data_IF_052893097986
#
_entry.id   IF_052893097986
#
_cell.length_a   1.000
_cell.length_b   1.000
_cell.length_c   1.000
_cell.angle_alpha   90.00
_cell.angle_beta   90.00
_cell.angle_gamma   90.00
#
_symmetry.space_group_name_H-M   'P 1'
#
loop_
_entity.id
_entity.type
_entity.pdbx_description
1 polymer ?
#
# COMPACT_ATOMS: atom_id res chain seq x y z
N UNK A 1 31.49 25.67 -34.16
CA UNK A 1 31.98 25.03 -33.12
C UNK A 1 31.39 24.28 -32.08
N UNK A 2 31.40 22.92 -32.41
CA UNK A 2 30.64 22.00 -31.48
C UNK A 2 30.85 21.68 -29.86
N UNK A 3 29.57 21.72 -29.84
CA UNK A 3 30.09 22.06 -28.02
C UNK A 3 28.55 20.62 -27.86
N UNK A 4 29.56 19.20 -27.77
CA UNK A 4 29.30 17.87 -26.81
C UNK A 4 28.87 18.45 -25.84
N UNK A 5 28.05 17.81 -24.72
CA UNK A 5 27.82 17.22 -23.40
C UNK A 5 26.56 17.57 -22.93
N UNK A 6 25.60 16.89 -21.64
CA UNK A 6 26.12 15.83 -21.84
C UNK A 6 24.98 15.20 -21.20
N UNK A 7 25.13 13.40 -21.88
CA UNK A 7 24.41 12.53 -22.02
C UNK A 7 24.40 11.70 -20.42
N UNK A 8 24.06 12.38 -19.24
CA UNK A 8 24.36 12.09 -18.04
C UNK A 8 22.93 12.13 -17.39
N UNK A 9 21.93 12.85 -17.54
CA UNK A 9 20.88 13.74 -16.98
C UNK A 9 19.82 12.73 -17.09
N UNK A 10 19.97 11.91 -18.05
CA UNK A 10 18.40 11.59 -18.74
C UNK A 10 19.02 9.73 -17.40
N UNK A 11 20.00 9.17 -17.70
CA UNK A 11 19.89 7.74 -16.64
C UNK A 11 19.85 8.26 -15.18
N UNK A 12 19.89 9.39 -14.28
CA UNK A 12 19.63 9.70 -13.34
C UNK A 12 18.47 10.07 -12.97
N UNK A 13 17.42 10.67 -13.51
CA UNK A 13 15.95 11.01 -13.37
C UNK A 13 14.86 9.23 -13.44
N UNK A 14 16.09 8.54 -14.40
CA UNK A 14 15.07 7.05 -14.12
C UNK A 14 15.73 6.55 -13.11
N UNK A 15 16.32 6.40 -12.40
CA UNK A 15 17.02 6.06 -11.14
C UNK A 15 16.77 6.49 -10.53
N UNK A 16 15.99 7.56 -10.28
CA UNK A 16 15.34 8.10 -9.11
C UNK A 16 14.12 8.06 -9.35
N UNK A 17 13.26 8.07 -10.39
CA UNK A 17 11.60 7.55 -10.81
C UNK A 17 11.57 6.01 -10.33
N UNK A 18 12.74 4.92 -10.69
CA UNK A 18 12.51 4.14 -9.88
C UNK A 18 12.70 3.63 -8.55
N UNK A 19 13.87 4.28 -8.18
CA UNK A 19 13.84 4.53 -6.36
C UNK A 19 13.05 5.07 -5.98
N UNK A 20 12.51 6.23 -6.20
CA UNK A 20 10.86 6.22 -5.64
C UNK A 20 10.28 5.16 -5.28
N UNK A 21 9.73 4.30 -6.72
CA UNK A 21 8.69 2.99 -6.61
C UNK A 21 9.01 2.14 -5.44
N UNK A 22 10.45 1.71 -5.96
CA UNK A 22 10.89 0.80 -5.27
C UNK A 22 11.01 0.86 -3.91
N UNK A 23 11.18 2.32 -3.29
CA UNK A 23 11.12 2.50 -1.64
C UNK A 23 9.63 2.33 -1.19
N UNK A 24 8.64 2.61 -2.22
CA UNK A 24 7.31 2.61 -1.68
C UNK A 24 7.24 0.66 -1.19
N UNK A 25 7.60 0.12 -2.24
CA UNK A 25 7.32 -1.64 -1.88
C UNK A 25 8.14 -2.22 -1.27
N UNK A 26 9.68 -1.16 -0.79
CA UNK A 26 10.68 -1.78 0.16
C UNK A 26 10.27 -1.40 1.30
N UNK A 27 9.74 -0.26 1.84
CA UNK A 27 8.55 -0.14 2.87
C UNK A 27 7.57 -0.87 3.35
N UNK A 28 6.98 -1.50 2.38
CA UNK A 28 5.54 -2.42 2.80
C UNK A 28 6.67 -3.63 2.86
N UNK A 29 7.77 -4.60 2.17
CA UNK A 29 8.18 -5.46 2.21
C UNK A 29 9.26 -5.21 3.64
N UNK A 30 9.90 -4.36 3.85
CA UNK A 30 10.52 -4.13 5.45
C UNK A 30 9.48 -4.28 6.60
N UNK A 31 8.30 -3.93 6.37
CA UNK A 31 7.19 -3.89 7.34
C UNK A 31 6.68 -5.46 7.54
N UNK A 32 6.60 -6.13 5.98
CA UNK A 32 6.29 -7.24 6.09
C UNK A 32 7.31 -8.22 6.69
N UNK A 33 8.83 -8.27 6.95
CA UNK A 33 9.79 -8.89 7.25
C UNK A 33 9.89 -8.97 8.87
N UNK A 34 9.83 -7.51 9.21
CA UNK A 34 9.44 -7.20 10.47
C UNK A 34 8.01 -7.97 11.13
N UNK A 35 7.01 -7.80 11.04
CA UNK A 35 5.15 -8.91 11.20
C UNK A 35 5.62 -10.17 10.83
N UNK A 36 6.26 -10.56 9.72
CA UNK A 36 6.49 -12.08 9.89
C UNK A 36 7.89 -12.47 10.74
N UNK A 37 8.85 -11.99 11.02
CA UNK A 37 9.29 -12.30 12.47
C UNK A 37 8.74 -12.03 13.78
N UNK A 38 8.32 -11.05 13.85
CA UNK A 38 7.08 -11.31 15.35
C UNK A 38 5.98 -12.21 14.94
N UNK A 39 5.62 -12.58 14.13
CA UNK A 39 4.87 -13.38 13.56
C UNK A 39 5.14 -14.87 14.23
N UNK A 40 6.41 -15.53 13.51
CA UNK A 40 7.03 -16.96 13.71
C UNK A 40 7.84 -16.07 15.36
N UNK A 41 8.28 -15.73 16.06
CA UNK A 41 8.05 -15.33 16.80
C UNK A 41 7.43 -15.54 17.93
N UNK A 42 6.15 -15.01 18.12
CA UNK A 42 4.82 -15.14 18.57
C UNK A 42 4.33 -16.65 18.06
N UNK A 43 4.53 -17.15 17.15
CA UNK A 43 3.87 -18.82 16.80
C UNK A 43 4.96 -19.90 17.72
N UNK A 44 6.17 -19.08 17.45
CA UNK A 44 6.97 -20.33 18.68
C UNK A 44 6.72 -20.43 19.99
N UNK A 45 6.36 -19.49 20.42
CA UNK A 45 6.38 -19.07 22.10
C UNK A 45 5.35 -19.60 22.16
N UNK A 46 4.30 -19.90 21.29
CA UNK A 46 2.81 -20.67 21.55
C UNK A 46 2.87 -22.56 21.87
N UNK A 47 3.74 -22.18 20.56
CA UNK A 47 4.25 -24.05 20.54
C UNK A 47 5.04 -24.35 21.73
N UNK A 48 6.04 -23.40 22.41
CA UNK A 48 6.46 -23.87 23.74
C UNK A 48 5.45 -24.28 24.60
N UNK A 49 4.75 -23.46 25.00
CA UNK A 49 3.43 -23.37 25.64
C UNK A 49 2.07 -24.73 25.64
N UNK A 50 2.74 -25.17 24.67
CA UNK A 50 1.77 -26.20 24.92
C UNK A 50 0.42 -26.98 24.02
N UNK A 51 0.38 -25.53 23.14
CA UNK A 51 -1.06 -25.30 22.46
C UNK A 51 -0.95 -25.49 21.50
N UNK A 52 -1.40 -27.12 21.24
CA UNK A 52 -0.84 -27.85 20.07
C UNK A 52 -2.30 -27.49 19.55
N UNK A 53 -2.13 -26.86 18.01
CA UNK A 53 -2.85 -25.29 17.10
C UNK A 53 -3.81 -26.33 16.44
N UNK A 54 -5.07 -26.98 17.15
CA UNK A 54 -6.53 -27.43 17.08
C UNK A 54 -7.59 -26.51 16.66
N UNK A 55 -7.00 -25.40 17.01
CA UNK A 55 -8.18 -23.87 16.82
C UNK A 55 -7.62 -23.16 16.20
N UNK A 56 -7.23 -22.74 14.92
CA UNK A 56 -7.13 -22.05 14.18
C UNK A 56 -5.81 -20.77 14.89
N UNK A 57 -4.49 -20.49 14.43
CA UNK A 57 -3.54 -19.49 15.09
C UNK A 57 -4.04 -18.30 14.56
N UNK A 58 -4.89 -17.91 13.33
CA UNK A 58 -5.17 -16.59 12.79
C UNK A 58 -6.57 -15.98 13.75
N UNK A 59 -7.16 -16.95 15.01
CA UNK A 59 -8.25 -15.86 15.49
C UNK A 59 -7.52 -15.03 16.41
N UNK A 60 -5.90 -15.14 16.58
CA UNK A 60 -5.19 -13.62 17.03
C UNK A 60 -5.04 -12.44 16.44
N UNK A 61 -5.51 -13.02 14.92
CA UNK A 61 -5.10 -11.53 14.09
C UNK A 61 -6.48 -10.67 14.22
N UNK A 62 -7.77 -11.91 14.45
CA UNK A 62 -9.19 -10.92 14.51
C UNK A 62 -9.20 -9.98 15.78
N UNK A 63 -8.42 -9.99 16.73
CA UNK A 63 -8.52 -9.36 18.08
C UNK A 63 -7.53 -7.78 17.75
N UNK A 64 -6.47 -8.56 17.33
CA UNK A 64 -5.48 -7.28 16.48
C UNK A 64 -5.67 -6.55 15.22
N UNK A 65 -7.02 -7.36 14.34
CA UNK A 65 -7.47 -6.35 12.96
C UNK A 65 -7.90 -4.87 13.36
N UNK A 66 -8.45 -4.54 14.38
CA UNK A 66 -9.10 -3.45 15.05
C UNK A 66 -8.28 -2.35 15.43
N UNK A 67 -7.09 -2.76 15.73
CA UNK A 67 -6.21 -1.18 16.33
C UNK A 67 -5.60 -1.33 15.13
N UNK A 68 -5.43 -2.27 14.30
CA UNK A 68 -4.59 -2.43 12.93
C UNK A 68 -5.32 -1.71 11.99
N UNK A 69 -6.33 -1.97 11.93
CA UNK A 69 -7.23 -1.07 10.87
C UNK A 69 -7.65 0.57 11.23
N UNK A 70 -7.71 1.04 12.64
CA UNK A 70 -7.46 2.19 13.05
C UNK A 70 -6.16 3.26 12.56
N UNK A 71 -5.24 2.30 13.14
CA UNK A 71 -3.72 2.59 12.65
C UNK A 71 -3.64 3.02 11.10
N UNK A 72 -4.47 2.47 10.47
CA UNK A 72 -4.05 2.48 8.88
C UNK A 72 -5.01 3.87 8.43
N UNK A 73 -6.40 4.32 9.17
CA UNK A 73 -7.61 4.91 9.16
C UNK A 73 -6.62 6.14 9.41
N UNK A 74 -6.27 6.35 10.39
CA UNK A 74 -5.57 7.39 11.10
C UNK A 74 -3.95 7.95 10.41
N UNK A 75 -3.27 6.83 9.44
CA UNK A 75 -2.53 7.16 8.88
C UNK A 75 -3.45 7.92 7.65
N UNK A 76 -4.22 7.31 6.82
CA UNK A 76 -4.75 7.69 5.99
C UNK A 76 -5.32 9.24 6.08
N UNK A 77 -5.84 9.50 7.48
CA UNK A 77 -6.67 11.10 7.75
C UNK A 77 -5.56 12.42 7.73
N UNK A 78 -3.97 11.62 8.25
CA UNK A 78 -2.95 12.19 7.82
C UNK A 78 -2.43 12.79 6.47
N UNK A 79 -2.79 11.60 5.65
CA UNK A 79 -2.37 11.85 4.19
C UNK A 79 -3.34 12.30 3.60
N UNK A 80 -3.96 12.55 3.95
CA UNK A 80 -5.59 13.13 3.24
C UNK A 80 -5.47 14.99 3.79
N UNK A 81 -4.67 14.77 5.01
CA UNK A 81 -4.40 16.43 5.63
C UNK A 81 -3.69 16.96 4.82
N UNK A 82 -1.88 16.45 4.30
CA UNK A 82 -0.80 16.38 4.00
C UNK A 82 -1.23 16.81 2.42
N UNK A 83 -2.71 16.02 1.62
CA UNK A 83 -3.04 16.09 0.30
C UNK A 83 -3.23 17.89 0.07
N UNK A 84 -4.66 17.92 1.51
CA UNK A 84 -5.47 19.28 1.28
C UNK A 84 -4.41 20.58 1.39
N UNK A 85 -3.61 20.38 2.20
CA UNK A 85 -2.46 21.64 2.34
C UNK A 85 -1.40 21.67 1.30
N UNK A 86 -0.94 20.89 0.99
CA UNK A 86 0.20 20.62 0.09
C UNK A 86 0.06 20.11 -1.44
N UNK A 87 -1.15 19.17 -1.46
CA UNK A 87 -0.74 18.50 -2.96
C UNK A 87 0.29 17.87 -3.32
N UNK A 88 0.92 17.32 -2.16
CA UNK A 88 1.92 16.40 -2.54
C UNK A 88 1.86 15.27 -3.19
N UNK A 89 1.01 14.79 -2.98
CA UNK A 89 0.43 13.13 -2.94
C UNK A 89 -0.64 13.11 -4.28
N UNK A 90 -0.42 12.10 -5.33
CA UNK A 90 -1.25 11.57 -6.25
C UNK A 90 -2.48 11.23 -5.76
N UNK A 91 -3.46 11.45 -6.48
CA UNK A 91 -5.28 11.29 -5.88
C UNK A 91 -5.39 9.84 -6.09
N UNK A 92 -4.89 9.05 -7.38
CA UNK A 92 -4.57 7.50 -7.46
C UNK A 92 -4.01 7.23 -6.48
N UNK A 93 -3.18 7.00 -5.61
CA UNK A 93 -2.45 6.56 -4.60
C UNK A 93 -3.49 6.81 -3.38
N UNK A 94 -4.03 8.09 -3.33
CA UNK A 94 -5.60 7.84 -1.91
C UNK A 94 -6.64 7.50 -2.43
N UNK A 95 -6.94 7.15 -3.38
CA UNK A 95 -8.18 6.60 -4.20
C UNK A 95 -7.87 5.25 -3.87
N UNK A 96 -6.59 4.31 -3.83
CA UNK A 96 -6.30 3.00 -3.33
C UNK A 96 -6.36 3.20 -2.11
N UNK A 97 -5.60 3.73 -1.37
CA UNK A 97 -5.70 3.89 0.33
C UNK A 97 -7.21 3.25 0.56
N UNK A 98 -7.90 4.41 -0.03
CA UNK A 98 -9.59 4.19 0.35
C UNK A 98 -10.22 2.81 0.10
N UNK A 99 -10.04 2.63 -0.93
CA UNK A 99 -10.57 0.67 -1.39
C UNK A 99 -9.95 -0.22 -0.64
N UNK A 100 -8.41 -0.08 -0.26
CA UNK A 100 -7.87 -0.74 0.77
C UNK A 100 -8.57 -0.84 2.32
N UNK A 101 -8.68 0.56 2.60
CA UNK A 101 -9.32 0.53 4.00
C UNK A 101 -11.10 0.14 4.08
N UNK A 102 -11.50 0.47 2.78
CA UNK A 102 -13.05 0.04 2.79
C UNK A 102 -13.32 -1.49 2.57
N UNK A 103 -12.32 -2.42 1.78
CA UNK A 103 -12.17 -3.53 1.80
C UNK A 103 -12.24 -4.76 3.28
N UNK A 104 -10.67 -3.60 3.73
CA UNK A 104 -10.41 -4.13 5.03
C UNK A 104 -11.07 -4.16 6.47
N UNK A 105 -12.25 -3.93 6.41
CA UNK A 105 -13.44 -3.61 7.26
C UNK A 105 -13.24 -4.64 7.92
N UNK A 106 -12.99 -4.59 9.80
CA UNK A 106 -12.42 -5.96 10.66
C UNK A 106 -13.87 -5.68 11.78
N UNK A 107 -15.25 -5.06 11.33
CA UNK A 107 -16.32 -4.85 12.43
C UNK A 107 -17.46 -6.53 12.31
N UNK A 108 -17.19 -6.63 13.05
CA UNK A 108 -18.29 -8.34 13.04
C UNK A 108 -19.43 -8.03 13.45
N UNK A 109 -19.72 -6.98 13.79
CA UNK A 109 -21.45 -6.16 13.41
C UNK A 109 -21.87 -5.71 12.02
N UNK A 110 -21.02 -5.76 10.88
CA UNK A 110 -21.09 -5.47 10.06
C UNK A 110 -20.81 -6.90 8.67
N UNK A 111 -20.85 -8.29 9.95
CA UNK A 111 -20.49 -9.15 8.37
C UNK A 111 -21.44 -9.27 7.34
N UNK A 112 -22.78 -9.39 7.73
CA UNK A 112 -23.63 -9.24 6.85
C UNK A 112 -23.68 -8.34 5.25
N UNK A 113 -22.99 -7.24 5.53
CA UNK A 113 -22.26 -6.42 4.92
C UNK A 113 -20.87 -6.68 4.36
N UNK A 114 -19.99 -7.35 4.80
CA UNK A 114 -18.74 -7.54 4.67
C UNK A 114 -18.42 -7.60 3.55
N UNK A 115 -19.36 -8.67 2.43
CA UNK A 115 -19.68 -8.89 0.87
C UNK A 115 -19.88 -7.68 0.22
N UNK A 116 -20.81 -6.69 0.89
CA UNK A 116 -20.57 -5.43 0.07
C UNK A 116 -19.44 -4.51 0.30
N UNK A 117 -18.52 -4.37 1.71
CA UNK A 117 -17.50 -3.70 1.37
C UNK A 117 -16.34 -4.24 0.61
N UNK A 118 -16.08 -5.42 0.78
CA UNK A 118 -15.50 -6.64 -0.24
C UNK A 118 -15.40 -5.69 -1.56
N UNK A 119 -16.95 -5.87 -2.28
CA UNK A 119 -16.79 -6.00 -3.21
C UNK A 119 -17.01 -4.25 -3.96
N UNK A 120 -17.49 -3.11 -3.08
CA UNK A 120 -16.82 -1.80 -3.02
C UNK A 120 -15.67 -1.42 -2.98
N UNK A 121 -15.02 -1.55 -1.82
CA UNK A 121 -13.60 -1.83 -1.60
C UNK A 121 -12.46 -2.14 -2.90
N UNK A 122 -12.78 -3.46 -3.04
CA UNK A 122 -12.35 -4.22 -4.72
C UNK A 122 -12.01 -3.36 -5.75
N UNK A 123 -13.55 -2.74 -5.94
CA UNK A 123 -13.75 -2.64 -6.91
C UNK A 123 -13.41 -1.02 -7.72
N UNK A 124 -13.28 -0.13 -6.06
CA UNK A 124 -11.95 0.73 -6.03
C UNK A 124 -10.60 1.04 -6.09
N UNK A 125 -10.29 -0.26 -5.61
CA UNK A 125 -8.64 -0.48 -5.96
C UNK A 125 -8.13 -1.11 -7.35
N UNK A 126 -9.00 -1.89 -7.41
CA UNK A 126 -9.21 -1.97 -9.25
C UNK A 126 -8.81 -1.20 -10.12
N UNK A 127 -9.76 -0.30 -9.90
CA UNK A 127 -10.09 1.24 -10.88
C UNK A 127 -9.14 1.75 -10.31
N UNK A 128 -8.45 2.33 -9.47
CA UNK A 128 -7.25 3.09 -8.93
C UNK A 128 -5.89 2.24 -9.37
N UNK A 129 -5.81 1.13 -9.70
CA UNK A 129 -4.78 0.74 -10.59
C UNK A 129 -4.40 0.96 -11.71
N UNK A 130 -6.05 0.25 -12.32
CA UNK A 130 -6.00 0.98 -14.02
C UNK A 130 -5.87 2.31 -14.32
N UNK A 131 -6.31 3.52 -13.46
CA UNK A 131 -5.85 4.69 -13.29
C UNK A 131 -4.36 4.99 -13.53
N UNK A 132 -3.45 4.17 -12.67
CA UNK A 132 -2.37 5.23 -12.01
C UNK A 132 -1.40 4.10 -13.23
N UNK A 133 -1.90 3.32 -13.76
CA UNK A 133 -0.91 2.51 -15.10
C UNK A 133 -1.10 3.35 -15.97
N UNK A 134 -2.07 3.89 -16.53
CA UNK A 134 -2.44 5.09 -17.22
C UNK A 134 -2.38 6.17 -17.49
N UNK A 135 -2.27 6.85 -16.32
CA UNK A 135 -1.33 7.80 -16.24
C UNK A 135 0.03 7.65 -16.00
N UNK A 136 0.87 6.64 -15.81
CA UNK A 136 1.83 6.73 -15.99
C UNK A 136 2.49 6.25 -17.34
N UNK A 137 1.68 5.76 -17.95
CA UNK A 137 1.75 5.38 -19.81
C UNK A 137 1.96 6.73 -20.43
N UNK A 138 0.70 7.83 -19.91
CA UNK A 138 0.60 8.81 -20.35
C UNK A 138 1.56 9.89 -20.32
N UNK A 139 2.13 9.71 -19.30
CA UNK A 139 3.62 10.59 -18.86
C UNK A 139 5.02 9.89 -19.62
N UNK A 140 4.33 8.87 -19.54
CA UNK A 140 6.04 7.75 -20.50
C UNK A 140 5.65 8.57 -22.23
N UNK A 141 4.87 8.21 -22.81
CA UNK A 141 4.30 8.66 -24.01
C UNK A 141 4.94 10.60 -24.29
N UNK A 142 4.52 11.25 -23.17
CA UNK A 142 4.88 12.44 -23.75
C UNK A 142 6.24 12.70 -23.75
N UNK A 143 6.90 11.93 -23.17
CA UNK A 143 8.23 12.20 -22.74
C UNK A 143 9.24 11.52 -23.82
N UNK A 144 8.57 10.84 -24.48
CA UNK A 144 9.23 10.10 -26.06
C UNK A 144 8.82 11.04 -26.61
N UNK A 145 7.93 11.73 -26.94
CA UNK A 145 7.45 12.80 -28.20
C UNK A 145 8.50 14.27 -27.87
N UNK A 146 8.76 14.57 -26.90
CA UNK A 146 9.41 15.82 -26.65
C UNK A 146 10.84 15.50 -26.52
N UNK A 147 11.37 14.50 -27.13
CA UNK A 147 12.84 13.81 -27.33
C UNK A 147 13.09 14.18 -28.64
#
# INVERSE_FOLDING_TARGET
MIKQKNNKDDKKGKALTVTSSVSGVMGFLGGYQVCHNVCLGIIALLSIIGISLVGMPLLFLTKVAIPFWITAFFLFVISLFFYIKNKCISKNLLLFNVGIIIAGVPFNSLKNFLVFFWIVGGTIVLISIVLFIRDKQEKRIERIKNR
#
